data_IF_044161373381
#
_entry.id   IF_044161373381
#
_cell.length_a   1.000
_cell.length_b   1.000
_cell.length_c   1.000
_cell.angle_alpha   90.00
_cell.angle_beta   90.00
_cell.angle_gamma   90.00
#
_symmetry.space_group_name_H-M   'P 1'
#
loop_
_entity.id
_entity.type
_entity.pdbx_description
1 polymer ?
#
# COMPACT_ATOMS: atom_id res chain seq x y z
N UNK A 1 -21.75 2.78 -5.77
CA UNK A 1 -20.64 4.81 -5.28
C UNK A 1 -20.89 5.33 -6.08
N UNK A 2 -21.18 7.08 -5.80
CA UNK A 2 -20.72 7.85 -6.98
C UNK A 2 -19.15 8.30 -7.60
N UNK A 3 -19.22 8.93 -8.42
CA UNK A 3 -17.52 9.61 -8.95
C UNK A 3 -16.86 9.83 -8.11
N UNK A 4 -17.75 11.18 -7.19
CA UNK A 4 -16.94 12.12 -6.61
C UNK A 4 -16.04 11.27 -5.33
N UNK A 5 -17.16 10.18 -4.59
CA UNK A 5 -16.68 9.66 -3.38
C UNK A 5 -16.00 8.83 -4.23
N UNK A 6 -15.66 8.13 -4.88
CA UNK A 6 -14.72 6.93 -6.04
C UNK A 6 -12.94 7.82 -5.81
N UNK A 7 -13.54 9.04 -6.63
CA UNK A 7 -12.07 9.74 -6.55
C UNK A 7 -11.95 9.96 -4.73
N UNK A 8 -12.24 10.66 -3.88
CA UNK A 8 -11.76 10.72 -3.01
C UNK A 8 -11.24 9.59 -2.27
N UNK A 9 -11.74 8.21 -2.12
CA UNK A 9 -11.62 6.78 -2.00
C UNK A 9 -10.15 6.89 -2.74
N UNK A 10 -9.97 6.76 -4.00
CA UNK A 10 -9.00 6.70 -4.98
C UNK A 10 -7.58 7.62 -4.64
N UNK A 11 -7.96 8.56 -4.28
CA UNK A 11 -7.05 9.93 -4.00
C UNK A 11 -6.34 9.42 -2.77
N UNK A 12 -7.31 9.01 -1.22
CA UNK A 12 -6.51 8.54 -0.44
C UNK A 12 -5.84 7.09 -0.34
N UNK A 13 -6.22 6.01 -1.09
CA UNK A 13 -5.18 5.19 -1.29
C UNK A 13 -3.80 5.18 -2.58
N UNK A 14 -4.30 6.28 -2.99
CA UNK A 14 -3.08 6.85 -3.91
C UNK A 14 -2.10 6.78 -2.60
N UNK A 15 -2.25 7.96 -2.06
CA UNK A 15 -1.51 8.72 -0.87
C UNK A 15 -0.94 7.29 -0.09
N UNK A 16 -2.16 6.87 0.38
CA UNK A 16 -1.39 5.18 1.01
C UNK A 16 -0.03 4.41 0.70
N UNK A 17 -0.50 5.00 -0.96
CA UNK A 17 0.62 3.30 -1.35
C UNK A 17 1.92 4.31 -1.52
N UNK A 18 2.01 5.56 -1.17
CA UNK A 18 3.41 5.84 -0.87
C UNK A 18 4.00 5.52 0.44
N UNK A 19 3.43 4.89 1.51
CA UNK A 19 3.30 4.35 2.60
C UNK A 19 3.81 2.89 2.37
N UNK A 20 2.71 2.24 2.15
CA UNK A 20 2.49 0.84 1.30
C UNK A 20 3.57 0.00 1.18
N UNK A 21 4.74 0.54 0.21
CA UNK A 21 6.00 0.16 0.21
C UNK A 21 6.79 0.02 1.30
N UNK A 22 6.45 0.47 2.03
CA UNK A 22 7.36 0.65 3.72
C UNK A 22 6.62 -0.69 4.19
N UNK A 23 5.59 -0.76 4.56
CA UNK A 23 4.90 -1.94 5.25
C UNK A 23 5.38 -2.90 4.63
N UNK A 24 5.33 -3.42 3.08
CA UNK A 24 5.75 -4.63 2.29
C UNK A 24 7.56 -5.18 2.99
N UNK A 25 8.05 -4.62 3.16
CA UNK A 25 9.47 -4.56 4.05
C UNK A 25 9.82 -5.15 4.90
N UNK A 26 8.13 -4.62 6.25
CA UNK A 26 8.20 -5.31 7.23
C UNK A 26 7.68 -6.60 7.01
N UNK A 27 6.60 -6.66 6.01
CA UNK A 27 5.55 -7.52 6.19
C UNK A 27 5.58 -8.87 5.45
N UNK A 28 6.36 -8.23 4.04
CA UNK A 28 7.45 -9.01 3.27
C UNK A 28 6.27 -10.45 2.23
N UNK A 29 5.32 -10.70 3.10
CA UNK A 29 4.43 -12.18 3.14
C UNK A 29 3.05 -11.89 3.26
N UNK A 30 2.59 -10.47 3.16
CA UNK A 30 1.17 -10.42 3.31
C UNK A 30 1.09 -9.21 4.20
N UNK A 31 0.59 -7.68 3.83
CA UNK A 31 0.46 -6.94 4.95
C UNK A 31 -1.23 -7.29 5.11
N UNK A 32 -1.32 -6.90 6.74
CA UNK A 32 -2.60 -6.87 7.00
C UNK A 32 -3.38 -5.85 6.26
N UNK A 33 -4.68 -6.49 6.48
CA UNK A 33 -5.73 -5.98 5.35
C UNK A 33 -6.32 -4.22 6.69
N UNK A 34 -5.72 -4.40 8.06
CA UNK A 34 -6.04 -3.08 8.77
C UNK A 34 -5.65 -1.97 8.73
N UNK A 35 -4.08 -2.68 7.49
CA UNK A 35 -3.11 -1.23 7.19
C UNK A 35 -4.11 -0.37 5.84
N UNK A 36 -5.00 -1.07 5.49
CA UNK A 36 -6.14 -0.28 4.42
C UNK A 36 -6.74 1.03 4.71
N UNK A 37 -6.61 1.80 4.38
CA UNK A 37 -6.90 3.06 4.48
C UNK A 37 -8.44 3.50 4.36
N UNK A 38 -8.98 1.65 3.96
CA UNK A 38 -10.68 1.71 3.94
C UNK A 38 -11.02 0.06 3.64
N UNK A 39 -12.10 -0.77 3.84
CA UNK A 39 -12.40 -1.69 3.39
C UNK A 39 -11.63 -2.30 1.98
N UNK A 40 -11.50 -3.56 2.24
CA UNK A 40 -10.77 -3.97 0.52
C UNK A 40 -11.50 -4.03 -0.58
N UNK A 41 -12.87 -4.44 -0.83
CA UNK A 41 -13.59 -3.92 -1.50
C UNK A 41 -13.79 -2.99 -1.83
N UNK A 42 -13.97 -2.14 -0.47
CA UNK A 42 -14.30 -0.50 -0.89
C UNK A 42 -13.61 0.18 -1.70
N UNK A 43 -12.16 0.03 -1.74
CA UNK A 43 -11.23 0.10 -2.48
C UNK A 43 -11.65 -0.86 -4.40
N UNK A 44 -11.54 -1.54 -4.30
CA UNK A 44 -11.74 -1.89 -5.35
C UNK A 44 -12.75 -1.60 -6.06
N UNK A 45 -14.15 -1.02 -5.58
CA UNK A 45 -15.23 -0.06 -6.26
C UNK A 45 -14.66 0.76 -6.97
N UNK A 46 -14.07 1.48 -6.28
CA UNK A 46 -13.44 3.05 -6.22
C UNK A 46 -12.35 3.00 -7.25
N UNK A 47 -11.71 2.16 -7.10
CA UNK A 47 -10.80 1.75 -8.29
C UNK A 47 -10.97 1.52 -9.72
N UNK A 48 -12.48 0.43 -9.70
CA UNK A 48 -13.00 -0.07 -10.97
C UNK A 48 -13.59 1.37 -11.82
N UNK A 49 -15.05 1.92 -10.83
CA UNK A 49 -15.50 3.26 -11.27
C UNK A 49 -14.79 4.66 -11.64
N UNK A 50 -13.13 4.49 -11.25
CA UNK A 50 -12.15 5.61 -11.95
C UNK A 50 -11.66 5.04 -13.21
N UNK A 51 -10.96 3.82 -13.20
CA UNK A 51 -10.68 2.99 -14.48
C UNK A 51 -11.39 3.21 -15.40
N UNK A 52 -13.13 3.40 -14.98
CA UNK A 52 -14.00 3.23 -16.01
C UNK A 52 -14.29 4.79 -16.83
N UNK A 53 -14.19 5.63 -15.90
CA UNK A 53 -14.19 7.01 -16.03
C UNK A 53 -12.48 7.70 -16.91
N UNK A 54 -11.94 7.09 -16.67
CA UNK A 54 -10.17 7.02 -17.40
C UNK A 54 -10.85 6.37 -18.61
N UNK A 55 -11.00 5.22 -19.18
CA UNK A 55 -11.58 4.81 -19.82
C UNK A 55 -12.44 5.74 -21.00
N UNK A 56 -13.17 6.00 -20.39
CA UNK A 56 -14.79 7.02 -21.41
C UNK A 56 -14.16 7.94 -21.54
N UNK A 57 -12.85 8.89 -20.83
CA UNK A 57 -12.63 10.28 -21.42
C UNK A 57 -11.31 10.28 -22.19
N UNK A 58 -10.87 8.92 -22.76
CA UNK A 58 -9.66 8.64 -23.67
C UNK A 58 -8.45 8.21 -23.10
N UNK A 59 -8.23 8.89 -21.53
CA UNK A 59 -7.31 8.88 -21.17
C UNK A 59 -6.76 7.48 -20.18
N UNK A 60 -6.28 6.42 -21.52
CA UNK A 60 -6.27 4.97 -21.55
C UNK A 60 -5.15 4.70 -20.32
N UNK A 61 -3.43 5.94 -20.35
CA UNK A 61 -3.05 5.29 -19.48
C UNK A 61 -2.90 5.87 -17.83
N UNK A 62 -3.51 6.45 -17.69
CA UNK A 62 -4.28 6.25 -16.09
C UNK A 62 -5.12 5.29 -15.78
N UNK A 63 -5.96 4.54 -17.03
CA UNK A 63 -6.65 3.21 -16.56
C UNK A 63 -5.99 2.53 -16.14
N UNK A 64 -5.10 2.06 -17.07
CA UNK A 64 -3.89 1.00 -17.16
C UNK A 64 -3.38 0.85 -15.55
N UNK A 65 -2.79 2.52 -15.49
CA UNK A 65 -1.38 2.26 -13.96
C UNK A 65 -2.84 2.25 -12.92
N UNK A 66 -3.75 2.41 -12.78
CA UNK A 66 -4.74 2.19 -11.92
C UNK A 66 -5.50 0.89 -11.63
N UNK A 67 -5.16 -0.22 -12.85
CA UNK A 67 -5.13 -1.93 -13.54
C UNK A 67 -3.95 -2.18 -12.38
N UNK A 68 -2.71 -1.84 -12.71
CA UNK A 68 -1.61 -2.49 -12.10
C UNK A 68 -1.17 -1.97 -10.85
N UNK A 69 -1.58 -1.14 -10.06
CA UNK A 69 -1.79 -0.81 -8.36
C UNK A 69 -2.84 -1.68 -8.32
N UNK A 70 -3.84 -2.04 -8.80
CA UNK A 70 -4.53 -2.92 -7.75
C UNK A 70 -4.17 -4.18 -7.87
N UNK A 71 -3.96 -5.06 -8.76
CA UNK A 71 -2.70 -6.51 -8.40
C UNK A 71 -1.83 -6.45 -8.31
N UNK A 72 -0.93 -5.10 -8.38
CA UNK A 72 0.26 -5.76 -7.18
C UNK A 72 0.25 -5.35 -5.71
N UNK A 73 -0.52 -4.03 -5.29
CA UNK A 73 -0.48 -3.65 -3.48
C UNK A 73 -1.98 -3.85 -3.34
N UNK A 74 -3.12 -4.05 -3.86
CA UNK A 74 -4.01 -4.09 -2.90
C UNK A 74 -4.35 -5.47 -2.36
N UNK A 75 -3.82 -6.60 -3.64
CA UNK A 75 -3.73 -8.10 -3.47
C UNK A 75 -2.72 -8.23 -2.29
N UNK A 76 -1.78 -7.81 -2.18
CA UNK A 76 -1.11 -8.06 -1.21
C UNK A 76 -0.95 -7.95 0.16
N UNK A 77 -2.65 -7.47 0.59
CA UNK A 77 -3.02 -7.28 1.89
C UNK A 77 -3.86 -8.27 1.91
N UNK A 78 -3.55 -8.94 3.16
CA UNK A 78 -4.45 -10.05 3.39
C UNK A 78 -4.95 -10.44 5.16
N UNK A 79 -5.77 -11.08 5.18
CA UNK A 79 -6.44 -11.23 6.77
C UNK A 79 -5.45 -10.82 7.55
N UNK A 80 -5.63 -10.08 8.73
CA UNK A 80 -4.60 -9.74 10.03
C UNK A 80 -3.48 -10.71 10.10
N UNK A 81 -4.79 -11.84 11.23
CA UNK A 81 -4.49 -12.85 11.59
C UNK A 81 -3.50 -14.02 10.95
N UNK A 82 -3.41 -13.84 9.32
CA UNK A 82 -2.55 -14.73 8.43
C UNK A 82 -1.22 -14.01 8.53
N UNK A 83 -1.69 -12.62 8.23
CA UNK A 83 -0.28 -11.80 8.01
C UNK A 83 0.78 -11.83 9.30
N UNK A 84 -0.02 -11.90 10.65
CA UNK A 84 0.88 -11.90 11.59
C UNK A 84 1.44 -13.06 11.59
N UNK A 85 0.60 -14.50 11.61
CA UNK A 85 1.18 -15.83 11.82
C UNK A 85 2.28 -16.09 10.14
N UNK A 86 2.37 -15.08 9.17
CA UNK A 86 3.45 -15.53 8.38
C UNK A 86 4.51 -14.96 8.77
N UNK A 87 4.48 -13.79 9.47
CA UNK A 87 5.64 -13.14 9.72
C UNK A 87 6.18 -14.01 11.29
N UNK A 88 5.60 -14.41 11.85
CA UNK A 88 5.74 -15.26 13.55
C UNK A 88 6.79 -16.07 12.85
N UNK A 89 6.29 -17.15 12.08
CA UNK A 89 6.30 -18.12 11.16
C UNK A 89 7.54 -17.99 10.52
N UNK A 90 7.46 -16.88 9.54
CA UNK A 90 8.92 -17.09 8.52
C UNK A 90 10.38 -16.80 9.34
N UNK A 91 11.14 -17.20 8.55
CA UNK A 91 12.50 -17.14 8.32
C UNK A 91 13.39 -16.08 8.83
N UNK A 92 12.65 -14.89 8.34
CA UNK A 92 12.76 -13.96 8.89
C UNK A 92 12.80 -13.87 9.79
N UNK A 93 11.91 -13.88 10.99
CA UNK A 93 12.08 -13.74 12.25
C UNK A 93 13.05 -15.07 13.04
N UNK A 94 13.16 -15.55 12.38
CA UNK A 94 13.89 -17.28 12.96
C UNK A 94 15.42 -16.77 12.60
N UNK A 95 15.76 -15.80 11.59
CA UNK A 95 17.57 -15.19 11.62
C UNK A 95 17.67 -13.90 12.58
N UNK A 96 18.77 -14.00 13.63
CA UNK A 96 19.41 -12.94 14.19
C UNK A 96 19.52 -11.70 12.95
N UNK A 97 20.29 -12.30 12.24
CA UNK A 97 21.12 -11.01 11.27
C UNK A 97 20.41 -10.67 10.41
N UNK A 98 19.33 -10.95 10.08
CA UNK A 98 18.15 -10.53 9.09
C UNK A 98 17.59 -9.50 9.79
N UNK A 99 17.00 -9.65 10.89
CA UNK A 99 15.92 -9.11 11.75
C UNK A 99 17.02 -7.51 12.11
N UNK A 100 18.31 -7.91 12.26
CA UNK A 100 18.71 -6.62 12.46
C UNK A 100 18.78 -6.17 11.27
N UNK A 101 19.43 -6.65 10.10
CA UNK A 101 19.52 -5.79 8.65
C UNK A 101 17.94 -4.97 8.16
N UNK A 102 16.72 -5.71 8.38
CA UNK A 102 15.74 -4.91 8.14
C UNK A 102 15.39 -4.19 9.28
N UNK A 103 15.25 -4.49 10.31
CA UNK A 103 15.40 -3.06 11.52
C UNK A 103 16.09 -1.64 11.11
N UNK A 104 17.52 -2.10 10.35
CA UNK A 104 18.35 -0.92 9.86
C UNK A 104 18.16 -0.46 8.91
N UNK A 105 17.45 -1.28 7.85
CA UNK A 105 16.51 -0.51 6.68
C UNK A 105 15.25 0.16 7.21
N UNK A 106 14.25 0.06 8.23
CA UNK A 106 13.07 0.38 8.40
C UNK A 106 14.03 1.82 9.08
N UNK A 107 14.75 2.13 9.93
CA UNK A 107 15.66 3.13 10.45
C UNK A 107 15.50 4.12 9.36
N UNK A 108 16.27 3.43 8.20
CA UNK A 108 17.18 4.35 7.04
C UNK A 108 15.73 5.14 6.47
N UNK A 109 14.66 4.37 6.36
CA UNK A 109 13.65 4.99 6.15
C UNK A 109 12.65 5.92 6.28
N UNK A 110 12.70 5.62 8.04
CA UNK A 110 11.74 6.68 8.95
C UNK A 110 13.20 7.54 8.65
N UNK A 111 13.96 7.63 8.61
CA UNK A 111 14.96 9.15 8.60
C UNK A 111 14.84 9.65 7.66
N UNK A 112 14.87 9.23 6.14
CA UNK A 112 14.62 10.02 5.76
C UNK A 112 13.42 10.14 4.96
N UNK A 113 12.28 9.75 5.74
CA UNK A 113 10.72 10.58 5.88
C UNK A 113 10.74 11.39 7.13
N UNK A 114 11.32 11.46 7.70
CA UNK A 114 11.16 12.97 8.76
C UNK A 114 11.79 13.65 8.07
N UNK A 115 13.27 13.69 7.37
CA UNK A 115 14.08 14.90 6.75
C UNK A 115 12.87 15.42 5.71
N UNK A 116 12.42 14.37 4.72
CA UNK A 116 11.60 15.19 4.08
C UNK A 116 10.47 15.69 4.29
N UNK A 117 9.99 15.86 5.67
CA UNK A 117 8.42 16.37 6.19
C UNK A 117 9.50 17.57 6.70
N UNK A 118 10.38 17.69 7.27
CA UNK A 118 10.77 19.01 7.96
C UNK A 118 11.18 19.69 6.50
N UNK A 119 11.68 19.36 5.63
CA UNK A 119 12.02 20.31 4.14
C UNK A 119 10.45 20.93 3.56
N UNK A 120 9.07 19.82 4.20
CA UNK A 120 8.27 20.71 3.16
C UNK A 120 7.39 21.99 4.07
N UNK A 121 8.38 21.80 5.39
CA UNK A 121 7.75 23.31 6.55
C UNK A 121 8.92 24.16 6.58
N UNK A 122 10.21 24.50 5.38
CA UNK A 122 10.83 25.51 5.36
C UNK A 122 10.48 26.29 3.78
#
# INVERSE_FOLDING_TARGET
MKIEEAKKIFNEWHQYMEIASKLDKVFMTGIPESFLPYPKNTIRESLNIVKKFYYDVGDIKNADSTTSTEILFLDSHIDDEEAINKIVDSWVLKNLELRKTIIEELKKVRDSWLEKKYEKIK
#
